data_IF_405970248594
#
_entry.id   IF_405970248594
#
_cell.length_a   1.000
_cell.length_b   1.000
_cell.length_c   1.000
_cell.angle_alpha   90.00
_cell.angle_beta   90.00
_cell.angle_gamma   90.00
#
_symmetry.space_group_name_H-M   'P 1'
#
loop_
_entity.id
_entity.type
_entity.pdbx_description
1 polymer ?
#
# COMPACT_ATOMS: atom_id res chain seq x y z
N UNK A 1 44.58 -43.07 26.45
CA UNK A 1 44.35 -43.51 25.75
C UNK A 1 42.94 -44.17 26.13
N UNK A 2 42.46 -42.54 25.07
CA UNK A 2 41.98 -42.92 24.05
C UNK A 2 40.13 -42.72 23.74
N UNK A 3 40.09 -41.92 23.61
CA UNK A 3 38.42 -41.31 23.29
C UNK A 3 37.80 -42.27 22.25
N UNK A 4 37.04 -43.40 22.04
CA UNK A 4 36.22 -43.57 20.99
C UNK A 4 35.34 -42.87 20.94
N UNK A 5 35.46 -41.93 20.33
CA UNK A 5 34.33 -41.05 19.41
C UNK A 5 34.39 -41.28 18.10
N UNK A 6 33.40 -42.49 17.74
CA UNK A 6 32.90 -42.66 16.70
C UNK A 6 32.11 -41.60 15.69
N UNK A 7 32.50 -41.37 14.82
CA UNK A 7 32.10 -40.34 14.17
C UNK A 7 30.93 -39.94 13.69
N UNK A 8 29.98 -38.82 13.85
CA UNK A 8 28.84 -38.90 13.75
C UNK A 8 28.77 -37.93 12.21
N UNK A 9 28.20 -38.84 11.22
CA UNK A 9 27.80 -38.77 10.00
C UNK A 9 27.25 -37.82 9.65
N UNK A 10 28.00 -36.19 10.13
CA UNK A 10 27.05 -35.31 9.33
C UNK A 10 27.18 -34.93 7.83
N UNK A 11 26.48 -36.01 7.33
CA UNK A 11 25.97 -35.52 5.95
C UNK A 11 24.44 -34.76 6.39
N UNK A 12 24.84 -33.46 6.68
CA UNK A 12 23.80 -32.26 6.51
C UNK A 12 23.81 -32.14 4.80
N UNK A 13 22.80 -32.57 4.38
CA UNK A 13 21.84 -32.48 3.10
C UNK A 13 21.79 -31.29 2.52
N UNK A 14 22.44 -30.71 2.08
CA UNK A 14 22.72 -29.22 1.36
C UNK A 14 21.50 -28.94 0.50
N UNK A 15 20.51 -29.74 0.29
CA UNK A 15 18.53 -29.77 -0.35
C UNK A 15 18.07 -28.20 -0.44
N UNK A 16 18.73 -27.76 0.96
CA UNK A 16 17.54 -26.66 1.57
C UNK A 16 18.04 -25.14 0.80
N UNK A 17 19.43 -24.96 -0.22
CA UNK A 17 19.68 -24.00 -0.99
C UNK A 17 18.13 -23.81 -2.50
N UNK A 18 17.47 -24.79 -2.91
CA UNK A 18 17.03 -24.68 -4.21
C UNK A 18 15.59 -23.92 -4.08
N UNK A 19 15.16 -24.51 -2.78
CA UNK A 19 13.79 -23.54 -3.10
C UNK A 19 13.58 -22.11 -2.63
N UNK A 20 14.39 -21.59 -2.04
CA UNK A 20 14.46 -19.89 -2.04
C UNK A 20 14.94 -19.09 -3.03
N UNK A 21 15.79 -19.77 -3.70
CA UNK A 21 16.36 -19.44 -5.34
C UNK A 21 15.04 -18.77 -6.06
N UNK A 22 13.87 -20.33 -6.22
CA UNK A 22 12.84 -20.35 -6.84
C UNK A 22 11.90 -19.02 -6.33
N UNK A 23 11.88 -19.03 -5.32
CA UNK A 23 10.58 -18.27 -4.50
C UNK A 23 10.76 -16.56 -4.79
N UNK A 24 12.49 -16.48 -4.61
CA UNK A 24 12.90 -15.31 -5.35
C UNK A 24 12.11 -14.68 -6.71
N UNK A 25 12.49 -15.88 -7.35
CA UNK A 25 12.45 -15.57 -8.62
C UNK A 25 11.07 -15.41 -8.97
N UNK A 26 9.95 -15.70 -8.55
CA UNK A 26 8.71 -15.77 -8.54
C UNK A 26 8.03 -14.52 -8.21
N UNK A 27 8.83 -13.85 -6.91
CA UNK A 27 8.63 -12.44 -6.27
C UNK A 27 8.95 -11.47 -7.21
N UNK A 28 10.18 -11.77 -8.06
CA UNK A 28 10.60 -10.55 -8.77
C UNK A 28 9.72 -10.71 -9.91
N UNK A 29 9.30 -11.68 -10.25
CA UNK A 29 8.53 -11.66 -11.61
C UNK A 29 7.29 -11.12 -11.24
N UNK A 30 6.71 -11.62 -9.84
CA UNK A 30 5.04 -10.38 -10.07
C UNK A 30 5.89 -8.60 -9.28
N UNK A 31 6.65 -8.78 -9.25
CA UNK A 31 7.21 -7.38 -8.86
C UNK A 31 7.24 -6.48 -9.95
N UNK A 32 7.97 -7.27 -11.15
CA UNK A 32 7.95 -7.20 -12.68
C UNK A 32 6.80 -6.60 -13.09
N UNK A 33 5.93 -7.52 -12.85
CA UNK A 33 4.69 -7.20 -13.97
C UNK A 33 4.12 -6.37 -12.99
N UNK A 34 3.61 -5.99 -11.70
CA UNK A 34 3.36 -4.76 -10.96
C UNK A 34 3.68 -3.93 -11.29
N UNK A 35 5.24 -3.48 -11.59
CA UNK A 35 5.87 -2.09 -12.28
C UNK A 35 5.26 -2.06 -13.48
N UNK A 36 5.13 -2.97 -13.71
CA UNK A 36 4.74 -2.39 -15.84
C UNK A 36 3.15 -2.25 -15.69
N UNK A 37 2.61 -2.64 -14.73
CA UNK A 37 1.05 -2.32 -14.87
C UNK A 37 1.06 -0.73 -14.14
N UNK A 38 1.71 -0.59 -13.37
CA UNK A 38 1.60 1.37 -12.95
C UNK A 38 2.21 2.03 -13.92
N UNK A 39 3.47 1.73 -14.58
CA UNK A 39 3.81 2.59 -15.79
C UNK A 39 2.31 2.60 -16.90
N UNK A 40 2.01 1.64 -17.17
CA UNK A 40 0.70 1.12 -17.90
C UNK A 40 -0.27 2.34 -17.72
N UNK A 41 -0.49 2.02 -16.45
CA UNK A 41 -1.71 3.35 -15.97
C UNK A 41 -1.51 4.38 -15.77
N UNK A 42 0.12 4.54 -15.29
CA UNK A 42 0.23 6.46 -15.32
C UNK A 42 0.45 7.14 -16.83
N UNK A 43 0.77 6.27 -17.76
CA UNK A 43 0.64 6.32 -19.17
C UNK A 43 -0.89 6.13 -19.49
N UNK A 44 -1.93 5.34 -19.28
CA UNK A 44 -3.66 5.93 -19.73
C UNK A 44 -3.78 6.98 -19.34
N UNK A 45 -3.34 7.47 -17.78
CA UNK A 45 -4.16 8.40 -16.82
C UNK A 45 -3.54 10.30 -17.15
N UNK A 46 -1.90 10.30 -17.45
CA UNK A 46 -0.89 10.84 -17.45
C UNK A 46 -0.49 11.21 -19.10
N UNK A 47 -0.54 10.16 -19.66
CA UNK A 47 0.13 10.63 -21.03
C UNK A 47 2.10 10.26 -20.85
N UNK A 48 2.44 10.00 -21.77
CA UNK A 48 4.02 10.19 -21.70
C UNK A 48 4.51 10.75 -20.64
N UNK A 49 4.23 11.89 -19.87
CA UNK A 49 5.05 12.47 -18.94
C UNK A 49 4.88 11.73 -18.00
N UNK A 50 3.62 11.50 -17.58
CA UNK A 50 3.47 10.49 -16.18
C UNK A 50 4.11 9.10 -16.46
N UNK A 51 4.26 8.30 -17.52
CA UNK A 51 5.15 7.08 -17.67
C UNK A 51 6.59 7.32 -17.20
N UNK A 52 7.22 8.57 -17.77
CA UNK A 52 8.62 8.76 -17.57
C UNK A 52 8.64 9.38 -15.83
N UNK A 53 7.93 9.98 -15.40
CA UNK A 53 8.08 10.78 -13.97
C UNK A 53 7.71 9.05 -13.01
N UNK A 54 6.63 8.04 -13.47
CA UNK A 54 6.27 6.70 -12.49
C UNK A 54 7.72 5.83 -12.76
N UNK A 55 8.25 5.85 -14.40
CA UNK A 55 9.16 5.15 -14.51
C UNK A 55 10.54 5.38 -13.63
N UNK A 56 10.84 7.62 -13.67
CA UNK A 56 11.44 7.73 -12.83
C UNK A 56 11.89 7.01 -11.16
N UNK A 57 11.04 7.89 -10.41
CA UNK A 57 10.26 7.02 -9.39
C UNK A 57 11.10 5.57 -8.90
N UNK A 58 10.63 4.79 -9.72
CA UNK A 58 10.95 3.44 -10.12
C UNK A 58 12.09 2.70 -9.95
N UNK A 59 12.93 3.86 -11.01
CA UNK A 59 14.24 3.66 -11.01
C UNK A 59 15.02 3.87 -10.06
N UNK A 60 14.86 5.21 -9.44
CA UNK A 60 15.18 5.97 -8.10
C UNK A 60 14.91 4.91 -6.62
N UNK A 61 13.66 3.59 -6.78
CA UNK A 61 13.63 3.08 -5.57
C UNK A 61 14.23 1.69 -5.58
N UNK A 62 14.16 0.96 -6.95
CA UNK A 62 15.67 0.14 -7.33
C UNK A 62 16.72 0.39 -6.86
N UNK A 63 17.41 1.86 -7.12
CA UNK A 63 18.87 2.01 -6.90
C UNK A 63 18.97 2.25 -5.25
N UNK A 64 17.75 2.56 -5.00
CA UNK A 64 18.33 3.56 -3.43
C UNK A 64 18.45 1.94 -2.29
N UNK A 65 17.79 1.05 -2.76
CA UNK A 65 17.46 -0.25 -1.93
C UNK A 65 16.47 0.12 -0.99
N UNK A 66 15.23 -0.91 -1.55
CA UNK A 66 14.27 -0.94 -0.30
C UNK A 66 14.36 -1.69 1.13
N UNK A 67 14.87 -0.67 1.85
CA UNK A 67 14.97 -1.16 3.42
C UNK A 67 13.80 -2.27 3.93
N UNK A 68 14.01 -3.13 3.73
CA UNK A 68 12.73 -4.36 4.70
C UNK A 68 11.93 -3.26 5.32
N UNK A 69 10.39 -3.03 4.59
CA UNK A 69 9.53 -2.52 6.07
C UNK A 69 9.66 -3.88 7.00
N UNK A 70 10.50 -4.19 7.83
CA UNK A 70 10.56 -4.43 8.89
C UNK A 70 9.46 -3.56 9.76
N UNK A 71 8.26 -3.45 10.10
CA UNK A 71 7.41 -2.77 11.18
C UNK A 71 6.38 -4.02 11.53
N UNK A 72 6.55 -4.72 12.54
CA UNK A 72 5.60 -5.02 13.26
C UNK A 72 4.17 -4.44 13.25
N UNK A 73 2.74 -4.69 13.04
CA UNK A 73 2.08 -3.86 13.63
C UNK A 73 1.97 -3.09 14.30
N UNK A 74 2.17 -2.12 15.06
CA UNK A 74 2.04 -1.16 15.90
C UNK A 74 0.40 -1.56 17.01
N UNK A 75 0.22 -2.27 17.41
CA UNK A 75 -1.08 -2.96 18.00
C UNK A 75 -1.15 -1.36 18.99
N UNK A 76 -1.47 -0.54 18.92
CA UNK A 76 -1.75 0.65 19.72
C UNK A 76 -3.34 0.13 20.69
N UNK A 77 -3.24 -0.51 21.51
CA UNK A 77 -4.47 -0.15 22.06
C UNK A 77 -4.88 1.31 22.91
N UNK A 78 -5.81 1.96 21.84
CA UNK A 78 -6.26 3.50 23.37
C UNK A 78 -7.69 2.93 23.88
N UNK A 79 -7.02 2.96 25.36
CA UNK A 79 -8.22 2.68 26.65
C UNK A 79 -8.55 4.73 26.30
N UNK A 80 -9.31 4.77 25.58
CA UNK A 80 -10.51 5.86 25.69
C UNK A 80 -11.90 5.82 25.04
N UNK A 81 -12.79 6.34 25.41
CA UNK A 81 -14.06 6.81 24.67
C UNK A 81 -14.03 6.83 23.37
N UNK A 82 -14.39 6.29 22.43
CA UNK A 82 -14.40 6.51 21.28
C UNK A 82 -14.73 7.70 20.32
N UNK A 83 -14.32 8.49 19.90
CA UNK A 83 -14.13 9.64 19.30
C UNK A 83 -15.19 9.15 18.31
N UNK A 84 -16.46 10.98 17.93
CA UNK A 84 -17.21 10.91 17.07
C UNK A 84 -16.36 11.03 15.64
N UNK A 85 -16.09 10.16 14.69
CA UNK A 85 -15.50 10.12 13.53
C UNK A 85 -16.29 10.91 12.67
N UNK A 86 -17.67 11.17 12.82
CA UNK A 86 -18.40 11.31 11.87
C UNK A 86 -18.53 12.93 11.60
N UNK A 87 -17.71 13.70 13.27
CA UNK A 87 -18.31 15.12 13.14
C UNK A 87 -16.44 15.40 13.15
N UNK A 88 -15.60 14.84 13.70
CA UNK A 88 -14.10 15.11 14.09
C UNK A 88 -13.18 14.77 13.09
N UNK A 89 -13.55 13.89 12.18
CA UNK A 89 -12.56 12.88 11.52
C UNK A 89 -11.95 12.17 12.21
N UNK A 90 -10.73 11.76 11.79
CA UNK A 90 -9.13 10.69 12.21
C UNK A 90 -7.92 11.57 12.13
N UNK A 91 -7.48 11.76 13.75
CA UNK A 91 -6.16 12.71 14.10
C UNK A 91 -5.49 11.63 14.55
N UNK A 92 -4.33 11.63 14.10
CA UNK A 92 -3.64 10.64 14.22
C UNK A 92 -1.81 11.49 14.84
N UNK A 93 -1.70 11.85 16.43
CA UNK A 93 -0.24 12.39 16.64
C UNK A 93 0.95 11.41 16.36
N UNK A 94 1.52 11.79 15.22
CA UNK A 94 2.66 11.39 15.01
C UNK A 94 4.22 11.35 15.89
N UNK A 95 3.96 12.97 16.42
CA UNK A 95 5.28 13.59 17.34
C UNK A 95 4.37 14.44 18.30
N UNK A 96 5.04 15.14 19.12
CA UNK A 96 4.57 16.26 20.29
C UNK A 96 4.44 17.30 18.74
N UNK A 97 4.94 17.55 17.99
CA UNK A 97 4.40 19.03 17.04
C UNK A 97 3.68 18.16 15.52
N UNK A 98 3.55 17.31 15.27
CA UNK A 98 3.07 17.02 13.86
C UNK A 98 1.73 15.78 14.14
N UNK A 99 0.58 16.01 13.62
CA UNK A 99 -0.25 15.32 13.70
C UNK A 99 -1.15 15.04 12.29
N UNK A 100 -1.07 13.96 11.34
CA UNK A 100 -2.14 13.67 10.61
C UNK A 100 -3.52 13.41 11.20
N UNK A 101 -4.11 14.14 9.78
CA UNK A 101 -5.52 14.55 9.93
C UNK A 101 -6.52 13.90 9.03
N UNK A 102 -7.31 12.94 8.97
CA UNK A 102 -8.55 13.19 7.84
C UNK A 102 -9.66 13.65 8.32
N UNK A 103 -9.79 14.73 7.99
CA UNK A 103 -11.21 15.70 7.77
C UNK A 103 -12.05 14.59 7.39
N UNK A 104 -13.33 14.71 8.79
CA UNK A 104 -15.34 14.16 8.66
C UNK A 104 -15.13 14.48 7.10
N UNK A 105 -16.54 13.50 6.99
CA UNK A 105 -16.81 13.45 4.89
C UNK A 105 -17.14 14.79 4.53
N UNK A 106 -18.30 15.54 5.34
CA UNK A 106 -18.56 16.94 5.51
C UNK A 106 -18.06 17.78 5.68
N UNK A 107 -16.84 18.03 5.98
CA UNK A 107 -15.78 19.07 6.26
C UNK A 107 -14.99 19.11 4.68
N UNK A 108 -14.82 17.41 3.88
CA UNK A 108 -13.79 17.62 3.04
C UNK A 108 -14.11 18.49 1.78
N UNK A 109 -13.46 19.27 1.61
CA UNK A 109 -13.24 20.19 0.60
C UNK A 109 -13.29 19.25 -1.08
N UNK A 110 -14.09 19.99 -2.14
CA UNK A 110 -15.24 19.54 -2.86
C UNK A 110 -16.17 18.30 -2.63
N UNK A 111 -16.47 18.12 -1.80
CA UNK A 111 -17.49 16.99 -1.27
C UNK A 111 -19.26 17.41 -1.69
N UNK A 112 -19.23 18.65 -2.24
CA UNK A 112 -20.44 19.22 -2.45
C UNK A 112 -21.47 18.38 -3.36
N UNK A 113 -22.21 17.45 -2.98
CA UNK A 113 -23.17 16.60 -3.87
C UNK A 113 -24.08 17.51 -5.07
N UNK A 114 -23.57 17.56 -6.13
CA UNK A 114 -23.81 18.43 -7.01
C UNK A 114 -25.50 17.78 -7.54
N UNK A 115 -26.67 17.96 -6.78
CA UNK A 115 -27.90 17.15 -7.02
C UNK A 115 -28.27 18.15 -8.61
N UNK A 116 -28.47 17.38 -9.17
CA UNK A 116 -29.18 17.87 -10.25
C UNK A 116 -30.91 17.85 -10.09
N UNK A 117 -32.08 19.09 -9.97
CA UNK A 117 -33.23 18.97 -9.81
C UNK A 117 -33.46 18.48 -10.83
N UNK A 118 -34.27 17.42 -11.36
CA UNK A 118 -35.16 16.94 -12.24
C UNK A 118 -36.56 18.11 -12.26
N UNK A 119 -36.25 18.50 -13.47
CA UNK A 119 -37.82 19.62 -13.52
C UNK A 119 -39.11 18.71 -13.99
N UNK A 120 -39.89 18.62 -13.20
CA UNK A 120 -40.78 17.77 -13.40
C UNK A 120 -41.78 18.42 -14.66
N UNK A 121 -42.18 17.91 -15.84
CA UNK A 121 -42.81 18.56 -16.65
C UNK A 121 -44.43 18.59 -16.11
N UNK A 122 -45.03 19.64 -15.97
CA UNK A 122 -45.90 19.69 -15.61
C UNK A 122 -46.97 20.20 -16.80
N UNK A 123 -46.93 18.78 -17.71
CA UNK A 123 -47.58 19.41 -19.12
C UNK A 123 -48.40 18.50 -19.45
N UNK A 124 -49.68 17.68 -18.80
CA UNK A 124 -50.79 16.67 -19.32
C UNK A 124 -51.88 17.47 -18.23
N UNK A 125 -52.91 18.47 -18.15
CA UNK A 125 -54.00 19.17 -18.16
C UNK A 125 -54.24 19.39 -19.67
N UNK A 126 -55.14 18.43 -20.17
CA UNK A 126 -55.58 19.68 -21.25
C UNK A 126 -56.88 18.49 -21.84
N UNK A 127 -58.06 18.74 -21.82
CA UNK A 127 -59.51 18.06 -21.96
C UNK A 127 -59.72 16.61 -21.90
#
# INVERSE_FOLDING_TARGET
MERDRDEVDESIDDTFDDDFDEDAARLEARNAEMRESMVARAHRKHGLAGAIVAGGMLAIDQVLGRRPKEQPAAVSEFSGEPTDIDKDGIKIPIDESTTVVSPAPHLRPGNKRVVRRRRRNSGQLAD
#
